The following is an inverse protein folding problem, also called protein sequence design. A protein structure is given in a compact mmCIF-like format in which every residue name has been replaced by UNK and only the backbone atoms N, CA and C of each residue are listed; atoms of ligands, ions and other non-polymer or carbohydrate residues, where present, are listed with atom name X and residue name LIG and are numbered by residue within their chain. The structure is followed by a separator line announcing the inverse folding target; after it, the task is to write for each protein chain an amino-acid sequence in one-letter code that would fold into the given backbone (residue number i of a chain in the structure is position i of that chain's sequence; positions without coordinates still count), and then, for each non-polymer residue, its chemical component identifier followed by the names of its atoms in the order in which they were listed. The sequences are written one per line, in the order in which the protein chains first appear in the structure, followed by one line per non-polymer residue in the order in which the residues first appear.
data_IF_184251207754
#
_entry.id   IF_184251207754
#
_cell.length_a   1.000
_cell.length_b   1.000
_cell.length_c   1.000
_cell.angle_alpha   90.00
_cell.angle_beta   90.00
_cell.angle_gamma   90.00
#
_symmetry.space_group_name_H-M   'P 1'
#
loop_
_entity.id
_entity.type
_entity.pdbx_description
1 polymer ?
#
# COMPACT_ATOMS: atom_id res chain seq x y z
N UNK A 1 -5.77 -21.43 -21.87
CA UNK A 1 -6.08 -19.59 -22.15
C UNK A 1 -5.43 -18.96 -22.21
N UNK A 2 -4.17 -18.60 -23.05
CA UNK A 2 -2.79 -18.04 -23.04
C UNK A 2 -3.07 -17.22 -24.01
N UNK A 3 -4.22 -15.68 -23.57
CA UNK A 3 -4.37 -14.70 -24.45
C UNK A 3 -2.78 -13.67 -24.28
N UNK A 4 -1.96 -13.98 -25.58
CA UNK A 4 -1.01 -12.82 -25.01
C UNK A 4 -1.20 -11.88 -25.12
N UNK A 5 -1.21 -11.20 -23.50
CA UNK A 5 -1.66 -9.88 -23.62
C UNK A 5 -0.92 -8.86 -24.37
N UNK A 6 -1.51 -8.12 -25.15
CA UNK A 6 -0.97 -6.95 -25.92
C UNK A 6 0.31 -6.67 -25.38
N UNK A 7 1.89 -6.67 -25.89
CA UNK A 7 3.23 -5.84 -25.69
C UNK A 7 2.27 -4.28 -24.90
N UNK A 8 1.70 -3.41 -25.43
CA UNK A 8 1.21 -2.47 -24.99
C UNK A 8 0.97 -2.53 -23.62
N UNK A 9 -0.45 -3.63 -23.67
CA UNK A 9 -1.04 -3.37 -21.97
C UNK A 9 -0.38 -3.80 -21.27
N UNK A 10 0.74 -4.68 -21.59
CA UNK A 10 1.88 -4.46 -20.24
C UNK A 10 2.80 -3.75 -19.55
N UNK A 11 3.10 -2.15 -20.77
CA UNK A 11 3.75 -1.21 -20.34
C UNK A 11 3.04 -0.15 -20.17
N UNK A 12 0.80 -0.30 -20.26
CA UNK A 12 0.47 0.25 -19.55
C UNK A 12 0.39 0.49 -18.02
N UNK A 13 -0.48 -0.80 -18.15
CA UNK A 13 -0.70 -1.29 -16.68
C UNK A 13 0.27 -0.50 -15.41
N UNK A 14 1.47 -0.60 -15.27
CA UNK A 14 2.05 -0.45 -14.39
C UNK A 14 2.00 0.97 -14.20
N UNK A 15 2.13 1.99 -15.25
CA UNK A 15 1.90 3.46 -15.20
C UNK A 15 0.37 3.98 -14.92
N UNK A 16 -0.55 3.14 -15.41
CA UNK A 16 -1.46 3.16 -14.90
C UNK A 16 -2.35 2.72 -13.30
N UNK A 17 -1.69 1.37 -12.86
CA UNK A 17 -1.71 1.59 -11.66
C UNK A 17 -1.06 2.60 -11.02
N UNK A 18 0.18 2.89 -11.26
CA UNK A 18 1.11 3.85 -10.32
C UNK A 18 0.08 5.15 -10.56
N UNK A 19 -0.29 5.92 -11.38
CA UNK A 19 -0.83 7.27 -11.64
C UNK A 19 -2.44 6.77 -10.39
N UNK A 20 -2.89 5.53 -10.69
CA UNK A 20 -4.50 5.28 -9.33
C UNK A 20 -4.16 5.09 -8.08
N UNK A 21 -2.92 4.35 -7.95
CA UNK A 21 -2.69 4.40 -6.43
C UNK A 21 -1.86 5.51 -6.21
N UNK A 22 -0.81 6.37 -6.56
CA UNK A 22 -0.67 7.62 -6.12
C UNK A 22 -1.62 8.51 -6.16
N UNK A 23 -2.52 8.67 -7.22
CA UNK A 23 -4.13 9.70 -6.52
C UNK A 23 -4.55 9.33 -5.57
N UNK A 24 -4.65 8.17 -4.88
CA UNK A 24 -5.22 7.41 -3.80
C UNK A 24 -5.34 8.12 -2.78
N UNK A 25 -3.93 8.64 -1.88
CA UNK A 25 -4.09 9.44 -0.81
C UNK A 25 -4.42 10.72 -1.04
N UNK A 26 -4.34 11.15 -2.34
CA UNK A 26 -4.96 12.80 -2.09
C UNK A 26 -6.54 12.60 -2.22
N UNK A 27 -7.18 11.50 -2.66
CA UNK A 27 -8.41 11.58 -2.70
C UNK A 27 -9.14 10.81 -1.32
N UNK A 28 -8.37 10.02 -0.58
CA UNK A 28 -8.87 9.87 0.31
C UNK A 28 -8.69 10.90 1.52
N UNK A 29 -7.93 11.88 1.27
CA UNK A 29 -7.63 13.33 2.31
C UNK A 29 -8.87 13.56 2.04
N UNK A 30 -9.28 13.98 1.09
CA UNK A 30 -10.82 14.56 0.58
C UNK A 30 -11.42 13.95 1.33
N UNK A 31 -11.68 12.91 0.68
CA UNK A 31 -12.98 12.33 1.30
C UNK A 31 -13.16 11.88 2.67
N UNK A 32 -11.83 11.94 3.81
CA UNK A 32 -11.76 12.10 5.38
C UNK A 32 -12.87 13.41 5.90
N UNK A 33 -13.12 14.28 5.36
CA UNK A 33 -13.72 15.68 4.62
C UNK A 33 -15.26 15.62 5.37
N UNK A 34 -15.74 14.35 4.81
CA UNK A 34 -17.16 14.18 4.56
C UNK A 34 -17.50 12.91 5.73
N UNK A 35 -16.93 11.84 5.55
CA UNK A 35 -16.25 10.54 6.51
C UNK A 35 -15.39 10.32 7.35
N UNK A 36 -16.13 9.42 8.58
CA UNK A 36 -15.27 9.16 9.41
C UNK A 36 -14.10 7.87 8.53
N UNK A 37 -13.01 7.39 9.36
CA UNK A 37 -11.88 7.03 8.35
C UNK A 37 -12.16 5.25 8.19
N UNK A 38 -12.82 4.62 9.29
CA UNK A 38 -13.52 3.32 8.92
C UNK A 38 -14.40 3.13 8.34
N UNK A 39 -15.43 4.30 7.83
CA UNK A 39 -16.81 4.53 7.25
C UNK A 39 -16.29 4.88 5.70
N UNK A 40 -15.40 4.87 5.28
CA UNK A 40 -14.71 5.38 4.03
C UNK A 40 -13.67 4.29 3.81
N UNK A 41 -13.45 3.00 4.58
CA UNK A 41 -12.76 2.42 3.90
C UNK A 41 -13.53 1.11 4.10
N UNK A 42 -14.65 1.05 4.85
CA UNK A 42 -16.21 0.08 4.50
C UNK A 42 -16.76 0.47 3.29
N UNK A 43 -16.75 1.77 2.58
CA UNK A 43 -17.61 2.02 1.88
C UNK A 43 -16.57 1.45 0.72
N UNK A 44 -15.67 2.08 0.65
CA UNK A 44 -14.36 1.59 -0.41
C UNK A 44 -13.97 0.13 -0.51
N UNK A 45 -14.30 -0.64 0.52
CA UNK A 45 -14.25 -2.09 0.32
C UNK A 45 -15.33 -2.89 0.06
N UNK A 46 -16.56 -2.01 0.12
CA UNK A 46 -18.02 -2.76 -0.26
C UNK A 46 -18.21 -2.40 -1.53
N UNK A 47 -17.51 -1.40 -2.19
CA UNK A 47 -18.08 -1.18 -3.62
C UNK A 47 -16.94 -2.36 -3.82
N UNK A 48 -15.65 -2.61 -3.54
CA UNK A 48 -15.28 -3.30 -4.51
C UNK A 48 -15.35 -4.40 -3.96
N UNK A 49 -16.16 -5.32 -3.32
CA UNK A 49 -16.82 -6.45 -3.32
C UNK A 49 -17.81 -6.66 -4.30
N UNK A 50 -18.95 -5.60 -4.51
CA UNK A 50 -19.39 -5.70 -4.81
C UNK A 50 -19.59 -5.59 -6.46
N UNK A 51 -18.16 -4.93 -6.87
CA UNK A 51 -17.73 -4.80 -7.70
C UNK A 51 -17.38 -5.95 -8.86
N UNK A 52 -16.75 -6.58 -7.86
CA UNK A 52 -15.74 -7.99 -7.82
C UNK A 52 -16.85 -9.20 -7.64
N UNK A 53 -17.79 -8.82 -7.03
CA UNK A 53 -18.57 -10.59 -6.48
C UNK A 53 -19.11 -11.00 -8.52
N UNK A 54 -19.80 -10.21 -9.03
CA UNK A 54 -20.24 -10.37 -10.38
C UNK A 54 -19.15 -11.03 -11.23
N UNK A 55 -17.90 -10.68 -11.05
CA UNK A 55 -16.90 -11.21 -11.91
C UNK A 55 -16.06 -12.85 -11.59
N UNK A 56 -16.45 -13.14 -10.19
CA UNK A 56 -16.45 -14.58 -9.48
C UNK A 56 -17.13 -15.67 -10.91
N UNK A 57 -18.20 -15.97 -11.20
CA UNK A 57 -18.75 -16.85 -11.96
C UNK A 57 -18.07 -16.63 -13.63
N UNK A 58 -17.86 -15.68 -13.82
CA UNK A 58 -17.16 -15.60 -14.80
C UNK A 58 -15.67 -16.12 -15.34
N UNK A 59 -14.61 -15.90 -14.02
CA UNK A 59 -12.96 -15.60 -13.79
C UNK A 59 -13.08 -17.24 -13.34
N UNK A 60 -13.55 -17.94 -12.56
CA UNK A 60 -13.88 -19.13 -11.81
C UNK A 60 -13.15 -19.23 -11.44
N UNK A 61 -12.46 -18.74 -10.40
CA UNK A 61 -11.31 -18.34 -9.52
C UNK A 61 -10.97 -19.50 -8.65
N UNK A 62 -9.89 -20.31 -8.62
CA UNK A 62 -9.99 -21.21 -7.43
C UNK A 62 -9.85 -20.66 -5.60
N UNK A 63 -10.70 -20.77 -5.30
CA UNK A 63 -10.77 -20.32 -3.76
C UNK A 63 -10.06 -20.84 -3.44
N UNK A 64 -8.92 -20.58 -2.12
CA UNK A 64 -7.64 -20.94 -1.10
C UNK A 64 -8.81 -21.85 -0.13
N UNK A 65 -8.57 -23.03 0.19
CA UNK A 65 -9.19 -23.96 1.06
C UNK A 65 -8.14 -24.49 1.80
N UNK A 66 -8.89 -24.11 3.57
CA UNK A 66 -7.96 -24.63 4.99
C UNK A 66 -7.17 -23.64 5.24
N UNK A 67 -5.67 -23.90 5.49
CA UNK A 67 -4.78 -22.38 5.87
C UNK A 67 -4.55 -21.54 5.07
N UNK A 68 -4.52 -21.91 3.83
CA UNK A 68 -4.30 -20.65 2.82
C UNK A 68 -5.42 -19.82 2.65
N UNK A 69 -6.48 -19.81 3.66
CA UNK A 69 -7.79 -18.92 3.71
C UNK A 69 -7.60 -17.99 4.61
N UNK A 70 -6.84 -18.42 5.98
CA UNK A 70 -6.48 -18.33 6.97
C UNK A 70 -5.43 -16.77 6.47
N UNK A 71 -4.43 -17.40 5.88
CA UNK A 71 -3.31 -17.05 5.48
C UNK A 71 -3.56 -15.33 4.32
N UNK A 72 -4.44 -15.77 3.45
CA UNK A 72 -4.87 -14.83 2.30
C UNK A 72 -5.85 -13.65 3.23
N UNK A 73 -6.17 -14.37 4.32
CA UNK A 73 -7.14 -13.13 5.48
C UNK A 73 -6.25 -12.67 6.42
N UNK A 74 -5.15 -13.11 7.03
CA UNK A 74 -4.22 -11.99 7.29
C UNK A 74 -3.82 -10.95 6.62
N UNK A 75 -3.13 -11.44 5.44
CA UNK A 75 -2.75 -10.54 4.35
C UNK A 75 -3.84 -9.73 4.33
N UNK A 76 -4.86 -9.80 4.17
CA UNK A 76 -5.97 -8.85 3.38
C UNK A 76 -6.17 -7.81 4.74
N UNK A 77 -6.10 -8.40 6.16
CA UNK A 77 -6.16 -7.82 6.94
C UNK A 77 -5.06 -6.87 7.11
N UNK A 78 -4.01 -7.08 7.28
CA UNK A 78 -2.68 -6.21 7.83
C UNK A 78 -2.62 -5.53 6.65
N UNK A 79 -2.98 -5.46 5.49
CA UNK A 79 -3.20 -4.38 4.33
C UNK A 79 -4.34 -3.49 4.36
N UNK A 80 -5.47 -4.20 4.32
CA UNK A 80 -6.82 -3.35 4.10
C UNK A 80 -7.21 -1.99 5.53
N UNK A 81 -6.50 -3.37 6.72
CA UNK A 81 -7.35 -2.62 7.75
C UNK A 81 -6.07 -1.91 8.52
N UNK A 82 -4.89 -2.75 9.15
CA UNK A 82 -3.90 -2.34 9.70
C UNK A 82 -3.18 -0.94 8.77
N UNK A 83 -2.59 -1.08 7.65
CA UNK A 83 -2.11 0.11 6.95
C UNK A 83 -3.09 0.61 6.23
N UNK A 84 -3.76 0.59 5.49
CA UNK A 84 -4.70 1.92 5.31
C UNK A 84 -5.73 2.53 6.31
N UNK A 85 -6.14 1.50 7.17
CA UNK A 85 -6.94 2.22 8.40
C UNK A 85 -6.18 3.46 9.37
N UNK A 86 -4.79 2.85 9.96
CA UNK A 86 -3.58 3.77 10.34
C UNK A 86 -3.46 4.80 9.16
N UNK A 87 -3.01 4.60 8.06
CA UNK A 87 -2.81 5.93 7.29
C UNK A 87 -3.95 6.93 7.07
N UNK A 88 -5.42 6.38 6.70
CA UNK A 88 -6.57 7.18 7.22
C UNK A 88 -6.45 8.17 8.40
N UNK A 89 -6.53 6.96 9.69
CA UNK A 89 -6.45 7.92 11.15
C UNK A 89 -5.20 9.21 11.25
N UNK A 90 -3.78 8.63 10.33
CA UNK A 90 -2.93 9.90 10.77
C UNK A 90 -3.62 11.22 9.49
N UNK A 91 -3.77 10.82 8.45
CA UNK A 91 -4.66 12.00 7.48
C UNK A 91 -5.90 12.70 8.30
N UNK A 92 -6.60 11.79 8.90
CA UNK A 92 -7.62 12.36 9.94
C UNK A 92 -7.24 13.49 11.29
N UNK A 93 -5.83 12.78 11.87
CA UNK A 93 -5.32 13.71 12.99
C UNK A 93 -4.33 14.94 12.49
N UNK A 94 -4.60 14.99 10.47
CA UNK A 94 -4.21 15.97 10.51
C UNK A 94 -2.50 16.04 9.73
N UNK A 95 -2.25 15.11 8.83
CA UNK A 95 -0.99 15.07 8.58
C UNK A 95 -0.83 14.77 7.52
N UNK A 96 -0.09 15.80 7.16
CA UNK A 96 0.22 15.90 4.94
C UNK A 96 0.25 14.50 4.47
N UNK A 97 -0.47 14.55 3.22
CA UNK A 97 -0.55 13.39 2.28
C UNK A 97 1.08 13.36 1.87
N UNK A 98 1.98 14.02 1.97
CA UNK A 98 3.35 14.21 1.82
C UNK A 98 4.13 13.53 2.99
N UNK A 99 3.55 13.78 4.39
CA UNK A 99 3.99 13.01 5.21
C UNK A 99 3.86 11.45 5.64
N UNK A 100 2.72 11.09 5.07
CA UNK A 100 2.52 9.80 5.35
C UNK A 100 2.88 9.24 4.05
N UNK A 101 2.92 9.52 3.32
CA UNK A 101 3.96 9.13 2.07
C UNK A 101 5.30 9.16 2.07
N UNK A 102 6.22 9.80 2.70
CA UNK A 102 7.78 9.61 3.26
C UNK A 102 7.46 8.73 4.04
N UNK A 103 6.50 8.38 5.03
CA UNK A 103 6.86 7.09 6.47
C UNK A 103 6.45 6.01 5.04
N UNK A 104 5.54 5.64 4.30
CA UNK A 104 5.27 4.64 3.28
C UNK A 104 6.17 4.22 2.62
N UNK A 105 6.90 5.28 1.97
CA UNK A 105 8.33 5.05 0.68
C UNK A 105 9.18 4.31 1.34
N UNK A 106 9.27 4.25 2.72
CA UNK A 106 10.68 3.38 4.00
C UNK A 106 10.35 2.01 3.43
N UNK A 107 8.70 1.34 3.13
CA UNK A 107 8.51 -0.24 3.13
C UNK A 107 9.62 -0.85 2.22
N UNK A 108 9.73 -0.21 0.91
CA UNK A 108 10.87 -1.48 0.26
C UNK A 108 12.46 -1.34 0.86
N UNK A 109 12.65 -0.35 1.73
CA UNK A 109 14.00 -0.67 2.69
C UNK A 109 13.75 -1.58 4.06
N UNK A 110 12.83 -1.54 4.61
CA UNK A 110 12.61 -2.25 5.73
C UNK A 110 12.24 -3.35 5.21
N UNK A 111 11.57 -3.37 4.21
CA UNK A 111 11.83 -5.40 3.31
C UNK A 111 13.00 -5.35 2.88
N UNK A 112 13.56 -4.73 2.22
CA UNK A 112 15.15 -5.23 1.70
C UNK A 112 16.06 -5.79 2.65
N UNK A 113 15.50 -5.52 3.95
CA UNK A 113 16.43 -5.41 5.44
C UNK A 113 15.82 -6.86 6.17
N UNK A 114 14.99 -6.66 5.64
CA UNK A 114 14.43 -7.91 6.65
C UNK A 114 14.02 -9.42 5.35
N UNK A 115 13.45 -8.37 4.57
CA UNK A 115 13.41 -10.15 3.86
C UNK A 115 14.91 -11.27 3.39
N UNK A 116 15.77 -10.84 3.19
CA UNK A 116 17.28 -11.56 3.67
C UNK A 116 17.17 -12.61 4.49
N UNK A 117 16.54 -12.10 5.47
CA UNK A 117 16.82 -12.86 7.07
C UNK A 117 15.73 -14.01 6.98
N UNK A 118 14.40 -13.50 6.50
CA UNK A 118 13.09 -14.27 6.15
C UNK A 118 12.55 -15.20 5.01
N UNK A 119 13.08 -15.22 4.38
CA UNK A 119 13.12 -15.45 3.07
C UNK A 119 14.39 -16.01 2.25
N UNK A 120 15.20 -15.75 2.62
CA UNK A 120 16.44 -16.00 2.79
C UNK A 120 17.07 -15.68 0.91
N UNK A 121 16.25 -14.26 0.38
CA UNK A 121 16.66 -13.42 -0.87
C UNK A 121 17.81 -12.45 -0.70
N UNK A 122 18.73 -12.62 -1.77
CA UNK A 122 19.77 -11.63 -1.41
C UNK A 122 19.82 -10.39 -2.53
N UNK A 123 19.57 -9.18 -1.76
CA UNK A 123 19.59 -7.82 -2.21
C UNK A 123 20.91 -7.25 -2.47
N UNK A 124 20.87 -7.08 -4.20
CA UNK A 124 22.06 -6.74 -5.21
C UNK A 124 22.33 -5.08 -4.96
N UNK A 125 24.25 -4.83 -4.83
CA UNK A 125 24.19 -3.71 -4.37
C UNK A 125 23.47 -2.50 -5.74
N UNK A 126 22.92 -2.93 -6.80
CA UNK A 126 22.21 -1.99 -7.62
C UNK A 126 20.75 -1.77 -7.01
N UNK A 127 20.15 -2.84 -6.60
CA UNK A 127 18.93 -2.21 -5.98
C UNK A 127 18.79 -1.61 -4.96
N UNK A 128 20.07 -1.35 -3.89
CA UNK A 128 20.71 -0.46 -3.09
C UNK A 128 20.48 0.91 -3.91
N UNK A 129 21.25 0.96 -5.05
CA UNK A 129 21.10 1.94 -5.50
C UNK A 129 19.91 2.96 -6.38
N UNK A 130 19.32 1.85 -6.69
CA UNK A 130 17.90 2.24 -7.12
C UNK A 130 17.14 2.84 -5.96
N UNK A 131 16.94 1.52 -5.20
CA UNK A 131 16.30 2.36 -3.99
C UNK A 131 17.12 3.73 -3.44
N UNK A 132 18.25 4.12 -2.84
CA UNK A 132 18.53 5.42 -2.38
C UNK A 132 18.26 6.68 -3.82
N UNK A 133 18.33 6.09 -4.84
CA UNK A 133 17.68 7.32 -5.89
C UNK A 133 16.45 7.58 -5.79
N UNK A 134 15.44 6.39 -5.67
CA UNK A 134 13.95 6.80 -5.69
C UNK A 134 13.43 7.37 -4.27
N UNK A 135 14.25 6.72 -3.12
CA UNK A 135 13.92 7.49 -2.00
C UNK A 135 14.42 8.60 -2.16
N UNK A 136 15.58 9.37 -2.39
CA UNK A 136 15.98 10.97 -2.97
C UNK A 136 14.75 11.66 -3.46
N UNK A 137 14.42 11.35 -4.62
CA UNK A 137 13.26 11.81 -5.47
C UNK A 137 12.02 12.19 -4.61
N UNK A 138 11.77 11.06 -4.09
CA UNK A 138 10.68 10.60 -3.52
C UNK A 138 10.75 12.24 -2.00
N UNK A 139 11.97 12.12 -1.39
CA UNK A 139 12.30 13.11 -0.65
C UNK A 139 12.26 14.89 -1.21
N UNK A 140 12.75 15.09 -2.31
CA UNK A 140 13.02 16.27 -3.40
C UNK A 140 11.74 16.48 -3.39
N UNK A 141 10.48 15.76 -3.45
CA UNK A 141 9.21 16.32 -4.22
C UNK A 141 8.31 16.91 -2.68
N UNK A 142 8.39 15.60 -1.89
CA UNK A 142 7.82 15.80 -0.69
C UNK A 142 8.17 17.16 0.28
N UNK A 143 9.31 17.25 0.01
CA UNK A 143 10.03 18.44 0.94
C UNK A 143 10.11 19.86 -0.09
N UNK A 144 9.72 19.64 -1.30
CA UNK A 144 9.45 20.74 -2.29
C UNK A 144 7.94 21.15 -2.12
N UNK A 145 7.30 20.31 -1.49
CA UNK A 145 5.54 20.81 -1.21
C UNK A 145 5.24 20.50 0.41
N UNK A 146 6.37 20.49 1.18
CA UNK A 146 5.82 20.73 2.74
C UNK A 146 5.82 21.62 3.32
N UNK A 147 4.46 22.40 3.27
CA UNK A 147 4.59 23.73 4.64
C UNK A 147 5.38 23.49 5.31
N UNK A 148 5.88 24.25 6.20
CA UNK A 148 6.17 23.74 7.85
C UNK A 148 5.48 24.28 8.76
N UNK A 149 4.78 22.95 8.42
CA UNK A 149 3.83 22.93 9.53
C UNK A 149 3.57 21.41 10.08
N UNK A 150 3.66 21.52 11.81
CA UNK A 150 3.86 20.74 12.43
C UNK A 150 2.89 19.55 12.30
N UNK A 151 3.78 18.25 12.13
CA UNK A 151 3.05 16.97 11.79
C UNK A 151 2.78 16.06 13.63
N UNK A 152 1.55 16.61 13.35
CA UNK A 152 0.48 15.13 14.76
C UNK A 152 1.63 14.28 15.12
N UNK A 153 2.29 14.21 16.18
CA UNK A 153 2.70 12.94 16.86
C UNK A 153 1.86 11.45 16.31
N UNK A 154 0.76 12.08 17.39
CA UNK A 154 -0.47 10.46 16.95
C UNK A 154 -0.64 10.27 15.63
N UNK A 155 -0.75 11.25 14.34
CA UNK A 155 -0.33 10.85 13.21
C UNK A 155 0.54 9.81 12.41
N UNK A 156 2.09 10.63 13.31
CA UNK A 156 3.03 9.72 12.56
C UNK A 156 3.01 8.93 13.10
N UNK A 157 2.73 8.54 14.71
CA UNK A 157 3.09 7.14 15.01
C UNK A 157 1.66 5.59 14.59
N UNK A 158 0.82 6.73 13.80
CA UNK A 158 -0.18 5.81 12.93
C UNK A 158 0.22 5.44 11.73
N UNK A 159 1.12 6.12 11.35
CA UNK A 159 1.67 5.94 9.76
C UNK A 159 2.77 5.22 10.23
N UNK A 160 3.52 5.34 10.92
CA UNK A 160 4.57 3.91 11.05
C UNK A 160 3.75 3.29 11.57
N UNK A 161 2.86 2.67 12.24
CA UNK A 161 2.34 1.55 12.67
C UNK A 161 1.70 0.91 11.15
N UNK A 162 0.95 1.57 10.25
CA UNK A 162 0.48 1.74 8.77
C UNK A 162 2.00 0.98 8.03
N UNK A 163 3.18 1.43 8.20
CA UNK A 163 4.49 0.70 7.60
C UNK A 163 4.78 -0.33 7.98
N UNK A 164 4.40 -0.40 9.04
CA UNK A 164 5.40 -1.87 9.62
C UNK A 164 3.83 -2.80 9.53
N UNK A 165 2.84 -2.51 9.27
CA UNK A 165 1.95 -3.62 9.01
C UNK A 165 1.37 -3.42 7.69
N UNK A 166 1.52 -2.68 6.69
CA UNK A 166 1.97 -3.28 5.07
C UNK A 166 3.51 -3.37 5.56
N UNK A 167 4.50 -3.84 6.08
CA UNK A 167 6.05 -4.38 5.57
C UNK A 167 5.80 -5.77 5.98
N UNK A 168 4.91 -6.10 6.96
CA UNK A 168 4.85 -7.32 8.00
C UNK A 168 3.47 -8.59 6.49
N UNK A 169 2.68 -7.84 6.25
CA UNK A 169 1.55 -8.32 5.15
C UNK A 169 2.77 -8.55 4.26
N UNK A 170 3.78 -8.06 3.73
CA UNK A 170 4.58 -8.16 2.15
C UNK A 170 5.36 -9.53 2.93
N UNK A 171 6.24 -9.63 4.17
CA UNK A 171 6.78 -10.51 4.47
C UNK A 171 6.21 -12.03 4.64
N UNK A 172 4.79 -11.49 5.14
CA UNK A 172 4.31 -13.25 5.41
C UNK A 172 3.64 -13.63 4.54
N UNK A 173 3.29 -12.35 3.14
CA UNK A 173 2.86 -12.97 1.55
C UNK A 173 3.96 -13.95 1.19
N UNK A 174 5.07 -13.29 0.97
CA UNK A 174 6.14 -14.24 0.34
C UNK A 174 6.26 -15.23 1.19
N UNK A 175 6.15 -15.93 2.78
CA UNK A 175 6.50 -16.66 3.24
C UNK A 175 5.60 -17.92 3.01
N UNK A 176 4.47 -17.30 2.78
CA UNK A 176 3.22 -18.63 2.80
C UNK A 176 2.34 -18.00 1.54
#
# INVERSE_FOLDING_TARGET
MNSAMSRPLLLAAPIVFLLLWSAGFAIAKIGLLHAGPFTLLALRYSIAVLVLLPLIPILKPQFPKGRAALDIAVVGFLIQVAYFGLCYIAFKSGVSAGGVAIIVCLQPILVSLIAPRMVGETVSRLRWIGLALGLAGAMTVILARSGIAHEPTVGLACAVGGLIGMTAATLYEKRF
#
